data_IF_012142936176
#
_entry.id   IF_012142936176
#
_cell.length_a   1.000
_cell.length_b   1.000
_cell.length_c   1.000
_cell.angle_alpha   90.00
_cell.angle_beta   90.00
_cell.angle_gamma   90.00
#
_symmetry.space_group_name_H-M   'P 1'
#
loop_
_entity.id
_entity.type
_entity.pdbx_description
1 polymer ?
#
# COMPACT_ATOMS: atom_id res chain seq x y z
N UNK A 1 -16.18 -7.30 -10.02
CA UNK A 1 -16.66 -9.14 -9.07
C UNK A 1 -15.63 -9.68 -9.74
N UNK A 2 -15.57 -10.46 -10.55
CA UNK A 2 -14.61 -11.08 -10.75
C UNK A 2 -12.45 -11.33 -9.98
N UNK A 3 -12.67 -9.60 -10.17
CA UNK A 3 -11.17 -9.97 -8.70
C UNK A 3 -11.66 -10.10 -7.57
N UNK A 4 -12.84 -10.52 -7.02
CA UNK A 4 -13.04 -10.69 -5.39
C UNK A 4 -13.26 -11.87 -5.81
N UNK A 5 -13.80 -12.71 -6.65
CA UNK A 5 -14.29 -14.14 -6.55
C UNK A 5 -13.12 -14.60 -6.90
N UNK A 6 -11.86 -14.29 -7.85
CA UNK A 6 -10.78 -14.55 -7.56
C UNK A 6 -10.04 -14.51 -6.31
N UNK A 7 -9.68 -13.25 -5.98
CA UNK A 7 -8.91 -12.86 -4.14
C UNK A 7 -9.97 -14.34 -3.14
N UNK A 8 -10.92 -14.39 -3.62
CA UNK A 8 -11.77 -15.46 -2.55
C UNK A 8 -11.12 -16.79 -3.00
N UNK A 9 -10.59 -17.47 -4.46
CA UNK A 9 -10.42 -18.74 -4.74
C UNK A 9 -9.13 -18.67 -4.90
N UNK A 10 -8.50 -17.76 -4.87
CA UNK A 10 -7.04 -17.80 -4.52
C UNK A 10 -6.45 -17.59 -3.57
N UNK A 11 -5.26 -18.63 -3.10
CA UNK A 11 -4.44 -17.95 -2.13
C UNK A 11 -3.93 -16.54 -2.04
N UNK A 12 -3.92 -15.98 -0.88
CA UNK A 12 -3.22 -14.54 -1.33
C UNK A 12 -2.11 -14.54 -1.46
N UNK A 13 -1.56 -13.39 -2.13
CA UNK A 13 -0.16 -13.55 -2.70
C UNK A 13 0.56 -13.26 -1.49
N UNK A 14 0.00 -12.81 -0.74
CA UNK A 14 0.67 -12.23 0.29
C UNK A 14 0.84 -13.03 1.42
N UNK A 15 1.70 -13.42 1.92
CA UNK A 15 1.88 -14.87 3.41
C UNK A 15 1.15 -14.32 4.63
N UNK A 16 0.46 -13.22 4.32
CA UNK A 16 -0.23 -12.69 5.69
C UNK A 16 -1.55 -12.03 5.63
N UNK A 17 -2.02 -12.26 3.93
CA UNK A 17 -3.33 -11.33 4.05
C UNK A 17 -4.42 -12.95 4.43
N UNK A 18 -5.10 -12.57 5.03
CA UNK A 18 -6.19 -13.55 5.46
C UNK A 18 -7.59 -13.38 4.18
N UNK A 19 -7.67 -14.40 4.09
CA UNK A 19 -8.83 -14.42 3.00
C UNK A 19 -10.09 -13.80 3.31
N UNK A 20 -10.99 -12.98 2.56
CA UNK A 20 -11.84 -12.14 2.92
C UNK A 20 -13.30 -13.05 2.47
N UNK A 21 -13.60 -13.87 3.05
CA UNK A 21 -15.25 -14.56 2.81
C UNK A 21 -16.29 -14.22 2.21
N UNK A 22 -16.42 -13.10 3.27
CA UNK A 22 -18.09 -12.18 3.22
C UNK A 22 -17.41 -10.81 2.99
N UNK A 23 -16.96 -10.36 2.11
CA UNK A 23 -16.89 -8.96 1.52
C UNK A 23 -18.20 -8.50 0.74
N UNK A 24 -18.51 -7.31 0.83
CA UNK A 24 -19.61 -7.00 0.03
C UNK A 24 -18.99 -5.49 -0.44
N UNK A 25 -19.12 -5.73 -1.60
CA UNK A 25 -18.99 -4.06 -2.60
C UNK A 25 -20.50 -3.49 -2.40
N UNK A 26 -20.58 -2.41 -1.90
CA UNK A 26 -21.23 -0.99 -2.02
C UNK A 26 -20.63 0.01 -3.10
N UNK A 27 -21.43 1.12 -3.26
CA UNK A 27 -21.23 2.08 -4.30
C UNK A 27 -19.80 2.70 -3.35
N UNK A 28 -19.73 3.33 -1.96
CA UNK A 28 -18.61 3.62 -1.48
C UNK A 28 -17.21 2.84 -1.76
N UNK A 29 -17.27 1.84 -1.06
CA UNK A 29 -16.60 0.53 -1.31
C UNK A 29 -15.89 0.46 -2.47
N UNK A 30 -16.78 0.74 -3.53
CA UNK A 30 -15.93 0.65 -5.24
C UNK A 30 -15.20 1.58 -5.03
N UNK A 31 -15.36 3.05 -5.12
CA UNK A 31 -15.46 4.22 -4.84
C UNK A 31 -13.85 4.28 -3.87
N UNK A 32 -13.61 3.97 -3.14
CA UNK A 32 -12.65 3.97 -2.14
C UNK A 32 -11.25 2.47 -2.71
N UNK A 33 -11.81 1.58 -3.04
CA UNK A 33 -11.15 0.51 -4.06
C UNK A 33 -10.48 1.03 -5.40
N UNK A 34 -11.26 1.90 -6.13
CA UNK A 34 -10.83 2.52 -7.66
C UNK A 34 -9.77 3.76 -6.85
N UNK A 35 -9.94 4.79 -6.38
CA UNK A 35 -8.89 5.30 -5.44
C UNK A 35 -7.57 4.39 -5.25
N UNK A 36 -7.33 3.96 -4.05
CA UNK A 36 -6.91 2.51 -3.80
C UNK A 36 -5.79 2.17 -4.76
N UNK A 37 -6.61 1.38 -5.70
CA UNK A 37 -5.85 1.24 -7.04
C UNK A 37 -5.14 2.35 -7.84
N UNK A 38 -5.84 3.29 -8.29
CA UNK A 38 -5.00 4.48 -8.69
C UNK A 38 -3.76 5.11 -8.01
N UNK A 39 -3.84 5.24 -6.48
CA UNK A 39 -3.25 5.91 -5.89
C UNK A 39 -1.65 4.33 -5.82
N UNK A 40 -2.02 2.99 -6.34
CA UNK A 40 -0.77 2.23 -5.75
C UNK A 40 -0.10 2.10 -7.27
N UNK A 41 -0.83 2.35 -8.19
CA UNK A 41 -0.19 2.66 -9.27
C UNK A 41 0.52 3.27 -10.07
N UNK A 42 0.82 4.71 -9.14
CA UNK A 42 1.83 5.79 -9.06
C UNK A 42 3.07 5.97 -8.66
N UNK A 43 3.76 6.33 -9.28
CA UNK A 43 5.05 5.97 -8.54
C UNK A 43 5.38 7.52 -6.95
N UNK A 44 5.71 6.80 -6.34
CA UNK A 44 5.66 7.67 -4.62
C UNK A 44 3.99 7.32 -4.27
N UNK A 45 3.32 6.64 -4.54
CA UNK A 45 1.68 6.51 -4.78
C UNK A 45 1.42 5.80 -2.80
N UNK A 46 1.66 6.50 -1.75
CA UNK A 46 1.77 6.63 -0.59
C UNK A 46 -0.15 6.80 -0.28
N UNK A 47 -0.68 6.28 0.72
CA UNK A 47 -1.93 6.04 1.11
C UNK A 47 -1.94 6.30 2.63
N UNK A 48 -3.07 7.50 2.93
CA UNK A 48 -3.67 7.04 4.28
C UNK A 48 -4.85 7.68 4.50
N UNK A 49 -5.35 5.94 4.91
CA UNK A 49 -6.79 5.57 4.76
C UNK A 49 -7.17 6.15 6.68
N UNK A 50 -8.43 6.91 6.20
CA UNK A 50 -8.87 7.54 8.00
C UNK A 50 -10.04 6.91 8.12
N UNK A 51 -9.97 6.44 9.23
CA UNK A 51 -11.74 5.71 9.37
C UNK A 51 -11.54 5.13 10.97
N UNK A 52 -12.69 5.11 11.07
CA UNK A 52 -13.60 4.29 12.26
C UNK A 52 -12.93 2.67 11.87
N UNK A 53 -13.24 1.79 13.18
CA UNK A 53 -12.82 0.71 13.18
C UNK A 53 -13.59 -0.01 12.62
N UNK A 54 -13.78 -1.05 11.89
CA UNK A 54 -14.75 -2.08 10.98
C UNK A 54 -15.06 -1.63 9.81
N UNK A 55 -14.75 -0.16 9.07
CA UNK A 55 -15.08 0.56 8.08
C UNK A 55 -14.47 -0.79 6.63
N UNK A 56 -13.86 -1.26 6.58
CA UNK A 56 -13.27 -2.32 5.67
C UNK A 56 -11.61 -1.67 5.29
N UNK A 57 -11.56 -0.55 5.40
CA UNK A 57 -9.97 0.08 5.33
C UNK A 57 -8.95 -0.65 4.82
N UNK A 58 -8.75 -2.01 5.90
CA UNK A 58 -7.58 -2.76 5.68
C UNK A 58 -7.52 -4.10 4.70
N UNK A 59 -9.07 -4.47 4.42
CA UNK A 59 -9.50 -5.29 3.79
C UNK A 59 -9.72 -4.69 1.88
N UNK A 60 -10.06 -3.85 2.06
CA UNK A 60 -10.10 -2.91 0.37
C UNK A 60 -8.28 -2.44 0.16
N UNK A 61 -7.37 -2.36 0.96
CA UNK A 61 -6.25 -2.28 0.67
C UNK A 61 -5.36 -3.73 0.48
N UNK A 62 -5.83 -4.30 1.02
CA UNK A 62 -5.23 -5.95 0.36
C UNK A 62 -6.16 -6.38 -0.63
N UNK A 63 -7.22 -5.77 -1.06
CA UNK A 63 -8.01 -6.45 -2.28
C UNK A 63 -7.20 -5.75 -3.46
N UNK A 64 -7.16 -4.23 -3.35
CA UNK A 64 -6.37 -3.15 -4.17
C UNK A 64 -5.18 -3.31 -4.79
N UNK A 65 -3.65 -4.15 -3.41
CA UNK A 65 -2.38 -4.74 -3.62
C UNK A 65 -3.20 -5.70 -4.60
N UNK A 66 -4.09 -6.78 -4.44
CA UNK A 66 -3.89 -7.87 -5.18
C UNK A 66 -4.35 -7.45 -6.79
N UNK A 67 -5.51 -6.49 -6.54
CA UNK A 67 -5.94 -6.40 -8.33
C UNK A 67 -4.57 -5.76 -9.06
N UNK A 68 -3.86 -5.22 -8.34
CA UNK A 68 -2.46 -4.38 -8.65
C UNK A 68 -1.24 -5.48 -8.66
N UNK A 69 -1.49 -6.67 -8.24
CA UNK A 69 -0.55 -7.80 -8.61
C UNK A 69 0.85 -7.26 -8.18
N UNK A 70 0.98 -6.56 -6.98
CA UNK A 70 1.30 -6.36 -5.81
C UNK A 70 1.69 -6.75 -4.32
N UNK A 71 2.79 -7.31 -4.12
CA UNK A 71 3.07 -8.04 -2.70
C UNK A 71 2.69 -7.22 -1.94
N UNK A 72 1.85 -7.52 -1.02
CA UNK A 72 1.37 -6.15 0.28
C UNK A 72 1.85 -7.33 1.41
N UNK A 73 3.03 -6.53 2.27
CA UNK A 73 3.40 -6.80 3.35
C UNK A 73 2.57 -6.25 4.78
N UNK A 74 2.51 -7.03 5.55
CA UNK A 74 1.91 -6.38 6.83
C UNK A 74 2.79 -7.04 8.03
N UNK A 75 2.66 -5.91 8.98
CA UNK A 75 3.53 -6.90 10.31
C UNK A 75 2.40 -7.80 10.93
N UNK A 76 2.95 -8.67 11.89
CA UNK A 76 2.57 -10.02 12.49
C UNK A 76 2.85 -8.75 14.36
N UNK A 77 2.49 -8.11 14.89
CA UNK A 77 2.98 -7.64 16.15
C UNK A 77 2.57 -8.38 17.14
N UNK A 78 3.22 -8.93 17.36
CA UNK A 78 3.48 -9.52 19.34
C UNK A 78 3.35 -8.49 20.29
N UNK A 79 2.87 -9.21 21.30
CA UNK A 79 3.02 -8.45 22.74
C UNK A 79 4.48 -7.91 23.04
N UNK A 80 5.58 -9.05 22.22
CA UNK A 80 6.80 -8.40 22.35
C UNK A 80 7.81 -7.29 21.30
N UNK A 81 6.95 -7.19 20.23
CA UNK A 81 7.06 -6.53 18.84
C UNK A 81 7.90 -5.42 19.33
N UNK A 82 9.01 -5.36 19.05
CA UNK A 82 10.30 -3.93 19.36
C UNK A 82 10.75 -3.27 18.16
N UNK A 83 10.91 -2.46 18.00
CA UNK A 83 11.44 -1.41 16.83
C UNK A 83 12.51 -1.52 16.18
N UNK A 84 13.46 -3.19 16.78
CA UNK A 84 14.40 -3.75 16.13
C UNK A 84 14.16 -5.05 15.40
N UNK A 85 12.50 -5.70 15.69
CA UNK A 85 11.82 -6.39 14.81
C UNK A 85 11.19 -5.94 14.06
N UNK A 86 10.47 -3.95 13.88
CA UNK A 86 10.27 -3.55 12.41
C UNK A 86 11.46 -3.42 11.23
N UNK A 87 12.76 -2.78 12.41
CA UNK A 87 13.60 -2.37 11.34
C UNK A 87 13.79 -3.97 10.49
N UNK A 88 14.23 -4.61 11.02
CA UNK A 88 14.33 -6.21 10.68
C UNK A 88 13.23 -6.34 9.57
N UNK A 89 11.98 -5.90 9.78
CA UNK A 89 10.61 -6.50 8.12
C UNK A 89 11.13 -5.36 7.79
N UNK A 90 11.83 -4.64 7.54
CA UNK A 90 11.61 -3.28 6.91
C UNK A 90 12.85 -3.73 6.17
N UNK A 91 14.18 -3.83 6.77
CA UNK A 91 15.11 -5.01 5.87
C UNK A 91 14.50 -6.27 5.00
N UNK A 92 14.02 -7.03 5.45
CA UNK A 92 13.65 -7.79 4.56
C UNK A 92 12.49 -7.40 3.55
N UNK A 93 12.26 -6.44 3.17
CA UNK A 93 11.09 -5.93 2.10
C UNK A 93 12.25 -5.17 1.05
N UNK A 94 12.98 -4.40 2.03
CA UNK A 94 13.94 -3.41 1.35
C UNK A 94 14.84 -4.70 0.59
N UNK A 95 15.25 -5.66 0.83
CA UNK A 95 16.07 -6.01 0.28
C UNK A 95 15.47 -7.19 -0.88
N UNK A 96 13.82 -7.67 -0.75
CA UNK A 96 13.62 -8.20 -2.19
C UNK A 96 13.07 -6.86 -3.28
N UNK A 97 12.53 -6.00 -2.45
CA UNK A 97 12.94 -4.41 -3.63
C UNK A 97 14.26 -4.77 -4.22
N UNK A 98 15.06 -4.46 -3.75
CA UNK A 98 16.70 -4.16 -4.66
C UNK A 98 17.13 -5.39 -5.21
N UNK A 99 16.65 -6.60 -5.28
CA UNK A 99 16.37 -7.88 -5.71
C UNK A 99 15.56 -7.96 -7.42
N UNK A 100 14.46 -7.26 -6.91
CA UNK A 100 13.04 -7.92 -8.09
C UNK A 100 12.93 -6.77 -8.43
N UNK A 101 13.18 -5.81 -8.28
CA UNK A 101 13.12 -4.28 -8.81
C UNK A 101 11.56 -4.09 -8.68
N UNK A 102 10.20 -4.91 -8.26
CA UNK A 102 8.90 -4.76 -8.16
C UNK A 102 8.36 -4.42 -7.06
N UNK A 103 6.80 -3.54 -7.25
CA UNK A 103 6.60 -2.21 -6.41
C UNK A 103 6.09 -3.45 -4.98
N UNK A 104 6.40 -2.76 -4.23
CA UNK A 104 5.57 -3.65 -2.82
C UNK A 104 4.70 -2.73 -1.94
N UNK A 105 4.20 -3.33 -1.25
CA UNK A 105 2.93 -2.23 -0.25
C UNK A 105 3.16 -2.77 1.10
N UNK A 106 3.30 -1.65 1.91
CA UNK A 106 3.23 -1.71 3.41
C UNK A 106 2.47 -1.63 3.96
N UNK A 107 1.76 -1.78 4.17
CA UNK A 107 0.19 -2.21 5.42
C UNK A 107 0.54 -1.85 6.86
N UNK A 108 0.30 -0.66 7.79
CA UNK A 108 0.45 -1.15 8.71
C UNK A 108 -0.63 0.17 9.55
N UNK A 109 -1.44 -0.98 10.25
CA UNK A 109 -2.75 -0.42 11.14
C UNK A 109 -2.41 0.35 12.42
N UNK A 110 -3.56 1.02 12.79
CA UNK A 110 -3.54 1.70 14.04
C UNK A 110 -3.23 0.81 15.18
N UNK A 111 -3.44 -0.07 15.28
CA UNK A 111 -3.32 -0.98 16.40
C UNK A 111 -2.25 -1.44 16.24
N UNK A 112 -1.17 -1.74 15.25
CA UNK A 112 0.30 -2.22 15.56
C UNK A 112 0.83 -0.87 16.08
N UNK A 113 1.09 0.10 15.60
CA UNK A 113 1.62 1.06 15.96
C UNK A 113 1.37 1.67 17.15
N UNK A 114 2.95 0.32 17.67
CA UNK A 114 3.31 0.53 19.92
C UNK A 114 4.32 1.44 20.07
N UNK A 115 4.90 2.16 18.98
CA UNK A 115 6.14 3.32 18.79
C UNK A 115 6.03 3.91 17.86
N UNK A 116 6.08 4.78 18.34
CA UNK A 116 6.34 5.88 17.29
C UNK A 116 7.80 6.29 16.27
N UNK A 117 8.28 5.12 16.63
CA UNK A 117 9.76 5.22 15.91
C UNK A 117 9.40 4.60 14.46
N UNK A 118 8.42 3.51 14.32
CA UNK A 118 7.70 3.03 13.47
C UNK A 118 7.39 4.04 12.08
N UNK A 119 6.55 5.16 12.89
CA UNK A 119 6.10 6.18 11.90
C UNK A 119 7.23 6.94 11.17
N UNK A 120 8.18 7.29 12.30
CA UNK A 120 9.76 7.72 11.96
C UNK A 120 10.25 7.24 10.92
N UNK A 121 10.77 5.95 11.13
CA UNK A 121 11.00 4.94 10.02
C UNK A 121 10.26 5.23 8.49
N UNK A 122 8.75 4.75 8.59
CA UNK A 122 8.69 4.84 7.82
C UNK A 122 8.13 6.55 7.11
N UNK A 123 8.56 7.29 7.36
CA UNK A 123 7.99 8.69 7.26
C UNK A 123 9.89 8.98 6.15
N UNK A 124 10.53 8.41 6.73
CA UNK A 124 12.11 8.55 6.34
C UNK A 124 12.13 7.89 4.73
N UNK A 125 11.84 6.47 4.89
CA UNK A 125 11.36 6.05 3.58
C UNK A 125 10.53 6.83 2.50
N UNK A 126 9.61 7.18 2.84
CA UNK A 126 8.51 8.02 1.96
C UNK A 126 9.20 9.15 1.76
N UNK A 127 10.10 10.18 2.67
CA UNK A 127 10.92 11.41 2.13
C UNK A 127 12.33 11.20 1.61
N UNK A 128 13.33 10.65 2.40
CA UNK A 128 14.38 10.34 1.43
C UNK A 128 14.65 9.05 0.94
N UNK A 129 14.05 7.93 1.19
CA UNK A 129 14.47 6.71 0.64
C UNK A 129 15.36 5.66 1.42
N UNK A 130 15.28 6.01 2.24
CA UNK A 130 16.81 5.89 3.42
C UNK A 130 16.27 5.51 4.73
N UNK A 131 16.55 4.92 5.64
CA UNK A 131 16.57 4.75 6.80
C UNK A 131 17.80 5.13 7.43
N UNK A 132 18.34 6.19 8.74
CA UNK A 132 19.43 5.96 8.85
C UNK A 132 20.02 5.11 9.54
N UNK A 133 21.02 4.20 9.64
CA UNK A 133 21.58 3.77 10.70
C UNK A 133 20.97 2.07 10.21
N UNK A 134 20.20 1.61 9.17
CA UNK A 134 18.51 0.32 9.30
C UNK A 134 20.19 -0.42 8.85
N UNK A 135 21.10 -0.21 7.95
CA UNK A 135 21.96 -1.26 7.43
C UNK A 135 23.17 -1.17 8.13
N UNK A 136 23.93 -2.21 8.47
CA UNK A 136 25.36 -2.19 8.27
C UNK A 136 26.01 -2.15 7.15
N UNK A 137 27.82 -2.03 7.25
CA UNK A 137 28.29 -1.61 5.99
C UNK A 137 28.46 -2.66 5.44
N UNK A 138 28.35 -4.32 5.81
CA UNK A 138 28.42 -5.70 4.72
C UNK A 138 27.08 -5.66 4.15
N UNK A 139 25.70 -5.40 5.06
CA UNK A 139 24.46 -5.50 4.36
C UNK A 139 24.22 -4.63 3.32
N UNK A 140 24.75 -3.55 3.23
CA UNK A 140 24.80 -2.33 2.39
C UNK A 140 25.45 -2.72 1.33
N UNK A 141 26.63 -3.21 1.33
CA UNK A 141 27.34 -3.48 0.38
C UNK A 141 26.35 -4.96 -0.50
N UNK A 142 25.84 -5.85 0.39
CA UNK A 142 25.16 -7.20 -0.59
C UNK A 142 23.98 -6.39 -1.11
N UNK A 143 23.05 -5.28 -0.70
CA UNK A 143 22.15 -4.05 -1.12
C UNK A 143 22.49 -4.03 -2.38
N UNK A 144 23.53 -3.61 -2.38
CA UNK A 144 23.76 -2.33 -3.70
C UNK A 144 24.60 -3.62 -4.81
N UNK A 145 25.07 -4.83 -4.72
CA UNK A 145 25.49 -5.78 -5.40
C UNK A 145 24.03 -6.26 -5.69
N UNK A 146 22.91 -6.92 -5.24
CA UNK A 146 21.53 -6.76 -5.66
C UNK A 146 21.19 -5.95 -6.63
N UNK A 147 21.42 -4.65 -6.35
CA UNK A 147 20.97 -3.81 -7.08
C UNK A 147 21.61 -3.52 -8.53
N UNK A 148 22.93 -3.86 -8.23
CA UNK A 148 23.90 -3.71 -10.02
C UNK A 148 23.41 -4.41 -10.87
N UNK A 149 22.75 -6.02 -10.51
CA UNK A 149 21.87 -7.25 -11.11
C UNK A 149 20.61 -7.16 -11.91
N UNK A 150 19.61 -5.75 -11.53
CA UNK A 150 18.91 -5.45 -11.54
C UNK A 150 18.92 -4.23 -12.97
N UNK A 151 20.05 -4.09 -13.28
CA UNK A 151 21.05 -3.24 -14.73
C UNK A 151 19.79 -1.74 -14.28
N UNK A 152 20.13 -0.59 -15.00
CA UNK A 152 19.57 0.45 -14.92
C UNK A 152 17.86 0.78 -14.91
N UNK A 153 17.58 2.01 -13.94
CA UNK A 153 16.20 1.90 -13.92
C UNK A 153 15.60 2.62 -15.44
N UNK A 154 14.63 2.12 -16.16
CA UNK A 154 13.71 2.19 -17.20
C UNK A 154 13.72 3.44 -17.41
N UNK A 155 13.81 4.27 -18.92
CA UNK A 155 14.28 5.80 -18.87
C UNK A 155 12.51 6.21 -18.94
N UNK A 156 11.88 5.79 -18.64
CA UNK A 156 10.25 5.89 -18.78
C UNK A 156 9.55 5.29 -17.60
N UNK A 157 9.12 6.31 -16.80
CA UNK A 157 8.12 5.73 -15.54
C UNK A 157 7.12 4.78 -15.94
N UNK A 158 6.80 5.32 -16.92
CA UNK A 158 5.43 4.99 -18.08
C UNK A 158 5.48 3.32 -18.32
N UNK A 159 6.54 3.43 -18.54
CA UNK A 159 7.13 2.06 -19.14
C UNK A 159 7.06 0.21 -17.95
N UNK A 160 7.34 1.17 -16.75
CA UNK A 160 7.91 0.25 -15.95
C UNK A 160 6.93 -0.50 -14.67
N UNK A 161 5.94 0.62 -14.83
CA UNK A 161 4.30 0.27 -14.22
C UNK A 161 3.24 0.00 -14.70
N UNK A 162 3.48 -0.01 -16.18
CA UNK A 162 2.47 -0.73 -16.97
C UNK A 162 2.06 -2.33 -16.45
N UNK A 163 0.87 -2.86 -15.75
CA UNK A 163 0.58 -4.00 -16.00
C UNK A 163 0.68 -5.04 -16.86
N UNK A 164 1.16 -6.11 -17.31
CA UNK A 164 1.74 -6.52 -17.81
C UNK A 164 0.63 -7.19 -19.22
N UNK A 165 -1.04 -6.86 -18.79
CA UNK A 165 -1.81 -6.49 -19.53
C UNK A 165 -2.70 -5.27 -19.35
N UNK A 166 -1.94 -4.23 -19.96
CA UNK A 166 -2.28 -2.53 -20.54
C UNK A 166 -3.11 -3.14 -21.85
N UNK A 167 -4.39 -3.66 -21.76
CA UNK A 167 -5.59 -3.09 -22.33
C UNK A 167 -5.14 -2.17 -23.61
N UNK A 168 -5.00 -2.38 -24.72
CA UNK A 168 -4.37 -1.88 -25.52
C UNK A 168 -5.05 -0.69 -26.36
N UNK A 169 -4.84 0.10 -25.35
CA UNK A 169 -5.43 1.80 -25.25
C UNK A 169 -4.13 2.53 -25.81
N UNK A 170 -3.78 2.74 -26.93
CA UNK A 170 -2.61 3.29 -27.33
C UNK A 170 -3.24 4.60 -27.57
N UNK A 171 -3.34 5.40 -26.67
CA UNK A 171 -3.63 6.70 -27.47
C UNK A 171 -3.06 7.41 -28.44
N UNK A 172 -3.61 7.71 -29.12
CA UNK A 172 -2.87 8.51 -30.73
C UNK A 172 -3.27 9.77 -30.78
N UNK A 173 -2.27 10.75 -30.21
CA UNK A 173 -1.94 11.76 -30.52
C UNK A 173 -1.56 12.35 -29.51
N UNK A 174 -0.74 12.16 -28.25
CA UNK A 174 -0.04 13.16 -27.62
C UNK A 174 1.28 13.80 -28.26
N UNK A 175 1.76 14.11 -28.82
CA UNK A 175 3.26 14.70 -29.48
C UNK A 175 4.08 15.19 -27.96
N UNK A 176 5.34 14.52 -27.97
CA UNK A 176 6.28 15.23 -27.27
C UNK A 176 6.24 16.28 -26.73
N UNK A 177 6.27 16.35 -25.53
CA UNK A 177 7.10 17.48 -24.32
C UNK A 177 8.47 16.53 -23.90
N UNK A 178 9.11 16.16 -24.87
CA UNK A 178 10.71 15.75 -23.76
C UNK A 178 11.21 17.24 -23.24
N UNK A 179 11.15 17.38 -21.67
CA UNK A 179 12.16 17.62 -20.99
C UNK A 179 13.23 16.76 -20.92
N UNK A 180 14.18 16.78 -21.55
CA UNK A 180 14.99 16.17 -21.30
C UNK A 180 16.22 16.93 -20.20
N UNK A 181 15.61 16.64 -18.88
CA UNK A 181 17.13 16.94 -18.10
C UNK A 181 18.55 16.42 -18.50
N UNK A 182 18.95 16.77 -19.35
CA UNK A 182 20.88 16.42 -19.71
C UNK A 182 21.47 15.75 -18.12
N UNK A 183 21.26 14.80 -17.78
CA UNK A 183 22.31 14.53 -17.40
C UNK A 183 23.17 13.78 -18.26
N UNK A 184 24.70 14.00 -17.98
CA UNK A 184 25.92 14.00 -18.91
C UNK A 184 26.31 12.42 -19.58
N UNK A 185 26.22 12.50 -20.23
CA UNK A 185 27.25 10.97 -20.53
C UNK A 185 28.55 10.62 -19.83
N UNK A 186 28.16 9.61 -18.86
CA UNK A 186 28.90 9.82 -18.26
C UNK A 186 28.95 8.54 -17.16
N UNK A 187 28.76 7.02 -17.87
CA UNK A 187 29.19 5.94 -16.78
C UNK A 187 30.42 5.81 -16.33
N UNK A 188 30.99 6.34 -15.35
CA UNK A 188 31.79 5.88 -14.81
C UNK A 188 31.56 4.65 -13.75
N UNK A 189 31.86 3.86 -14.07
CA UNK A 189 31.38 2.39 -13.01
C UNK A 189 32.54 3.07 -11.82
N UNK A 190 31.85 3.68 -10.66
CA UNK A 190 32.79 3.97 -9.14
C UNK A 190 32.05 4.96 -8.09
N UNK A 191 31.15 4.55 -7.45
CA UNK A 191 30.98 5.53 -6.98
C UNK A 191 29.67 5.24 -5.85
N UNK A 192 29.64 4.82 -4.31
CA UNK A 192 28.97 4.33 -3.76
C UNK A 192 27.70 5.26 -3.11
N UNK A 193 27.93 6.28 -3.45
CA UNK A 193 27.14 7.64 -3.63
C UNK A 193 26.04 7.52 -4.50
N UNK A 194 26.50 6.99 -5.62
CA UNK A 194 25.29 7.26 -7.07
C UNK A 194 24.58 6.11 -6.76
N UNK A 195 25.38 4.92 -6.31
CA UNK A 195 24.22 3.48 -6.24
C UNK A 195 23.49 3.33 -5.29
N UNK A 196 23.42 4.43 -4.05
CA UNK A 196 22.79 4.76 -2.95
C UNK A 196 21.45 5.91 -3.16
N UNK A 197 22.32 6.72 -3.52
CA UNK A 197 20.80 7.72 -4.56
C UNK A 197 19.96 6.84 -5.50
N UNK A 198 20.64 6.25 -6.04
CA UNK A 198 19.46 5.25 -7.19
C UNK A 198 18.67 4.47 -6.28
N UNK A 199 19.34 3.57 -5.30
CA UNK A 199 18.52 2.51 -4.49
C UNK A 199 17.46 3.63 -3.88
N UNK A 200 17.67 4.54 -3.33
CA UNK A 200 16.85 5.47 -2.60
C UNK A 200 15.44 6.25 -3.53
N UNK A 201 16.05 6.13 -4.49
CA UNK A 201 15.04 6.81 -5.48
C UNK A 201 13.93 5.32 -5.78
N UNK A 202 14.48 4.36 -6.30
CA UNK A 202 13.74 3.01 -6.49
C UNK A 202 13.28 3.06 -5.47
N UNK A 203 13.56 2.90 -4.20
CA UNK A 203 12.81 2.88 -2.54
C UNK A 203 11.14 4.01 -3.04
N UNK A 204 11.61 5.15 -3.22
CA UNK A 204 10.54 6.20 -3.06
C UNK A 204 9.51 5.83 -4.08
N UNK A 205 10.00 5.33 -5.32
CA UNK A 205 9.03 5.11 -6.52
C UNK A 205 7.88 3.94 -6.07
N UNK A 206 9.08 3.13 -5.71
CA UNK A 206 8.42 1.47 -5.84
C UNK A 206 8.20 0.71 -4.52
N UNK A 207 8.84 1.78 -3.29
CA UNK A 207 7.78 1.25 -1.41
C UNK A 207 6.65 2.05 -1.67
N UNK A 208 5.51 1.43 -2.07
CA UNK A 208 4.11 2.30 -1.46
C UNK A 208 3.49 2.29 0.04
N UNK A 209 3.72 3.34 1.09
CA UNK A 209 3.22 2.65 2.55
C UNK A 209 1.94 3.26 2.37
N UNK A 210 1.21 1.76 2.77
CA UNK A 210 -0.42 2.43 3.17
C UNK A 210 -0.79 2.09 4.59
N UNK A 211 -0.77 3.46 5.46
CA UNK A 211 -1.20 3.69 6.61
C UNK A 211 -2.98 3.59 7.03
N UNK A 212 -3.17 2.83 7.74
CA UNK A 212 -4.87 2.74 7.83
C UNK A 212 -4.91 3.05 9.71
N UNK A 213 -5.12 4.63 9.88
CA UNK A 213 -5.29 5.17 11.05
C UNK A 213 -6.69 6.13 11.71
N UNK A 214 -6.79 5.53 12.57
CA UNK A 214 -8.45 6.19 13.13
C UNK A 214 -8.47 7.45 13.15
N UNK A 215 -9.33 8.19 13.20
CA UNK A 215 -9.45 9.31 13.27
C UNK A 215 -9.41 9.84 15.07
N UNK A 216 -10.32 8.94 15.16
CA UNK A 216 -10.63 8.72 16.61
C UNK A 216 -9.73 8.81 17.69
N UNK A 217 -10.00 10.44 18.20
CA UNK A 217 -9.16 10.33 19.55
C UNK A 217 -7.47 11.64 18.82
N UNK A 218 -7.14 12.22 20.02
CA UNK A 218 -5.84 12.92 19.56
C UNK A 218 -4.98 12.33 19.09
N UNK A 219 -4.66 11.45 18.86
CA UNK A 219 -3.15 10.80 18.73
C UNK A 219 -2.81 10.70 17.28
N UNK A 220 -3.82 10.44 16.25
CA UNK A 220 -3.56 11.01 14.80
C UNK A 220 -3.10 12.35 14.74
N UNK A 221 -3.11 13.18 15.16
CA UNK A 221 -3.20 14.82 15.49
C UNK A 221 -2.06 15.00 16.32
N UNK A 222 -1.58 14.23 16.98
CA UNK A 222 -0.44 14.64 17.67
C UNK A 222 1.18 13.82 16.37
N UNK A 223 0.53 13.03 15.89
CA UNK A 223 0.99 12.18 14.77
C UNK A 223 1.47 12.88 13.54
N UNK A 224 0.62 13.64 13.03
CA UNK A 224 0.28 14.55 12.42
C UNK A 224 1.48 16.03 12.46
N UNK A 225 1.28 16.26 13.58
CA UNK A 225 2.54 17.09 13.80
C UNK A 225 3.72 17.30 14.70
N UNK A 226 4.30 16.06 14.60
CA UNK A 226 5.70 15.28 15.19
C UNK A 226 5.90 14.65 13.33
N UNK A 227 5.36 14.46 12.69
CA UNK A 227 5.61 13.75 11.12
C UNK A 227 4.99 14.34 10.11
N UNK A 228 5.46 15.58 9.80
CA UNK A 228 4.27 16.03 9.09
C UNK A 228 4.51 15.45 7.36
N UNK A 229 5.66 14.98 7.15
CA UNK A 229 5.86 13.58 6.22
C UNK A 229 4.38 13.25 6.11
N UNK A 230 3.90 12.65 7.02
CA UNK A 230 2.54 11.35 6.86
C UNK A 230 1.87 12.32 6.37
N UNK A 231 1.44 13.25 6.29
CA UNK A 231 0.36 14.13 5.36
C UNK A 231 0.96 14.61 3.97
N UNK A 232 1.92 15.09 3.78
CA UNK A 232 2.73 15.69 2.86
C UNK A 232 2.90 14.90 1.81
N UNK A 233 3.30 13.29 2.09
CA UNK A 233 3.84 11.96 1.28
C UNK A 233 2.74 11.40 0.86
N UNK A 234 1.52 11.16 1.78
CA UNK A 234 0.44 10.29 1.18
C UNK A 234 -0.71 10.72 1.16
N UNK A 235 -1.43 10.16 -0.08
CA UNK A 235 -3.07 10.67 -0.56
C UNK A 235 -4.12 10.40 0.90
N UNK A 236 -4.50 11.29 1.52
CA UNK A 236 -5.32 10.71 2.22
C UNK A 236 -7.18 10.20 1.72
N UNK A 237 -7.55 9.24 2.27
CA UNK A 237 -8.76 8.48 1.95
C UNK A 237 -9.66 8.30 2.66
N UNK A 238 -10.16 9.27 3.32
CA UNK A 238 -11.95 8.84 4.22
C UNK A 238 -12.68 8.19 4.35
N UNK A 239 -12.99 7.12 5.09
CA UNK A 239 -13.45 6.61 4.86
C UNK A 239 -14.58 6.76 6.24
N UNK A 240 -16.22 7.22 5.38
CA UNK A 240 -17.15 7.53 6.27
C UNK A 240 -17.75 6.70 6.84
N UNK A 241 -18.62 7.19 7.83
CA UNK A 241 -19.72 5.57 8.71
C UNK A 241 -20.26 5.42 7.74
N UNK A 242 -20.86 4.04 7.60
CA UNK A 242 -21.71 3.31 6.45
C UNK A 242 -22.70 3.74 6.19
N UNK A 243 -23.40 4.96 5.50
CA UNK A 243 -24.77 5.10 4.85
C UNK A 243 -25.29 4.31 4.69
N UNK A 244 -26.99 4.59 5.07
CA UNK A 244 -28.40 4.17 5.08
C UNK A 244 -28.20 2.54 3.56
N UNK A 245 -27.62 3.27 2.35
CA UNK A 245 -27.64 2.62 1.53
C UNK A 245 -26.69 1.37 1.13
N UNK A 246 -25.64 1.40 2.04
CA UNK A 246 -24.55 0.52 2.21
C UNK A 246 -25.37 -0.70 3.50
N UNK A 247 -25.70 -0.30 4.05
CA UNK A 247 -26.31 -1.60 5.26
C UNK A 247 -27.47 -1.85 4.62
N UNK A 248 -28.90 -1.35 3.75
CA UNK A 248 -29.96 -1.98 3.04
C UNK A 248 -28.66 -2.88 1.81
N UNK A 249 -27.78 -2.63 1.36
CA UNK A 249 -26.88 -3.33 0.33
C UNK A 249 -26.40 -4.66 1.24
N UNK A 250 -25.83 -4.40 2.16
CA UNK A 250 -25.14 -5.18 2.84
C UNK A 250 -26.38 -6.66 3.43
N UNK A 251 -27.63 -6.21 4.27
CA UNK A 251 -28.66 -6.87 4.26
C UNK A 251 -29.20 -7.57 3.03
N UNK A 252 -29.83 -7.28 1.85
CA UNK A 252 -30.20 -7.15 1.04
C UNK A 252 -29.36 -8.62 1.00
N UNK A 253 -28.15 -8.53 0.92
CA UNK A 253 -27.07 -9.55 0.25
C UNK A 253 -27.13 -10.67 1.14
N UNK A 254 -26.92 -10.47 2.39
CA UNK A 254 -27.26 -11.68 3.12
C UNK A 254 -28.51 -12.12 3.75
N UNK A 255 -29.52 -11.62 3.59
CA UNK A 255 -30.79 -12.13 3.30
C UNK A 255 -30.89 -13.11 2.26
N UNK A 256 -30.43 -12.22 1.04
CA UNK A 256 -30.74 -13.39 -0.82
C UNK A 256 -29.73 -14.66 -0.28
N UNK A 257 -28.36 -14.63 0.63
CA UNK A 257 -27.86 -15.96 0.37
C UNK A 257 -28.54 -16.92 1.57
N UNK A 258 -28.56 -16.23 2.64
CA UNK A 258 -29.28 -16.73 3.95
C UNK A 258 -30.96 -16.49 4.46
N UNK A 259 -31.98 -17.24 3.23
CA UNK A 259 -33.08 -16.78 3.62
C UNK A 259 -33.60 -16.94 5.15
N UNK A 260 -33.30 -18.10 5.99
CA UNK A 260 -33.62 -18.29 7.33
C UNK A 260 -33.38 -17.61 8.28
N UNK A 261 -32.38 -16.88 7.79
CA UNK A 261 -31.51 -15.78 8.80
C UNK A 261 -32.04 -14.83 9.87
N UNK A 262 -33.34 -14.78 9.85
CA UNK A 262 -34.67 -14.14 10.49
C UNK A 262 -35.23 -14.78 10.21
N UNK A 263 -35.86 -14.80 11.63
CA UNK A 263 -36.89 -15.57 12.27
C UNK A 263 -38.64 -14.50 11.81
N UNK A 264 -39.84 -14.90 11.18
CA UNK A 264 -40.66 -14.31 10.77
C UNK A 264 -41.10 -13.13 11.84
N UNK A 265 -40.86 -13.65 13.25
CA UNK A 265 -41.39 -12.77 14.43
C UNK A 265 -40.84 -11.70 14.56
N UNK A 266 -39.13 -11.56 13.98
CA UNK A 266 -38.53 -10.60 14.21
C UNK A 266 -38.81 -9.38 12.97
N UNK A 267 -39.42 -9.82 12.23
CA UNK A 267 -39.60 -8.66 10.97
C UNK A 267 -40.87 -7.95 11.47
N UNK A 268 -41.91 -7.89 12.55
CA UNK A 268 -42.83 -7.27 13.26
C UNK A 268 -42.60 -5.96 14.20
N UNK A 269 -41.66 -6.07 15.17
CA UNK A 269 -40.56 -6.35 15.82
C UNK A 269 -40.06 -4.81 15.05
N UNK A 270 -39.46 -4.71 13.93
CA UNK A 270 -38.86 -3.40 13.80
C UNK A 270 -39.43 -2.48 12.74
N UNK A 271 -41.00 -2.65 12.74
CA UNK A 271 -41.94 -2.02 12.23
C UNK A 271 -42.16 -1.09 12.56
N UNK A 272 -42.09 -1.21 13.82
CA UNK A 272 -42.93 -0.34 14.89
C UNK A 272 -41.91 0.86 15.47
#
# INVERSE_FOLDING_TARGET
>A
MRALAEYQLTTPLSPHAKPLPHFVFFADARKHLLRLCRILSLPCGNALLLGVDGCGRQSLAHLAAHIAETPLYSIRASSRYSPADFREDLKRVLRSLAADGKPIVFLLADSQIRDEQFLEDLVSLMVAGEVPDLFDSTEEEQLLHALRRLGPAPPTAEAAWAPADTLGLSCPGSESFAVASRLPDGCTPGGSKAERSRFAQLVRERFHVVLAISPVGPSLRSRCRQFPGLRSCTTVDYFDAWPREALLCVARHFCSAQPDLIAPDDISTLSA
#
